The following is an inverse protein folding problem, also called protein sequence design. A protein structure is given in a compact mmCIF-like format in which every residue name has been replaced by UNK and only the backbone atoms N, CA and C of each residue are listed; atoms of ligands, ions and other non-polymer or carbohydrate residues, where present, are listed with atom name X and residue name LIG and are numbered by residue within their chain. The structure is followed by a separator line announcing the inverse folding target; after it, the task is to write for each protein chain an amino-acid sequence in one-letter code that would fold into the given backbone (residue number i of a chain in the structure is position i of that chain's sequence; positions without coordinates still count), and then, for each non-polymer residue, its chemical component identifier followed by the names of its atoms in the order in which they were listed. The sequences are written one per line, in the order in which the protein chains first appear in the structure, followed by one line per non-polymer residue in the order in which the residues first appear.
data_IF_438558578245
#
_entry.id   IF_438558578245
#
_cell.length_a   1.000
_cell.length_b   1.000
_cell.length_c   1.000
_cell.angle_alpha   90.00
_cell.angle_beta   90.00
_cell.angle_gamma   90.00
#
_symmetry.space_group_name_H-M   'P 1'
#
loop_
_entity.id
_entity.type
_entity.pdbx_description
1 polymer ?
#
# COMPACT_ATOMS: atom_id res chain seq x y z
N UNK A 1 -6.83 -25.97 62.81
CA UNK A 1 -7.39 -24.35 63.64
C UNK A 1 -7.91 -23.96 62.77
N UNK A 2 -8.61 -24.41 61.62
CA UNK A 2 -10.21 -23.38 60.99
C UNK A 2 -10.00 -22.21 60.72
N UNK A 3 -10.07 -21.75 59.95
CA UNK A 3 -11.62 -21.24 59.41
C UNK A 3 -11.83 -19.66 59.67
N UNK A 4 -12.52 -19.32 58.97
CA UNK A 4 -13.47 -19.13 57.64
C UNK A 4 -13.19 -18.03 56.80
N UNK A 5 -13.66 -18.22 55.88
CA UNK A 5 -15.43 -17.43 55.60
C UNK A 5 -15.87 -17.58 53.79
N UNK A 6 -16.86 -18.26 53.73
CA UNK A 6 -17.77 -17.74 52.88
C UNK A 6 -17.93 -18.63 51.48
N UNK A 7 -19.10 -19.81 51.65
CA UNK A 7 -20.26 -20.03 50.92
C UNK A 7 -20.28 -20.13 49.46
N UNK A 8 -20.13 -21.34 48.61
CA UNK A 8 -21.42 -22.31 48.45
C UNK A 8 -22.98 -21.90 47.52
N UNK A 9 -23.18 -22.40 46.46
CA UNK A 9 -24.24 -22.91 46.09
C UNK A 9 -24.79 -23.67 44.82
N UNK A 10 -24.71 -25.13 45.32
CA UNK A 10 -25.34 -26.24 44.36
C UNK A 10 -24.53 -26.96 43.18
N UNK A 11 -24.80 -28.24 43.86
CA UNK A 11 -24.53 -29.50 43.00
C UNK A 11 -25.22 -30.47 43.75
N UNK A 12 -26.25 -31.28 43.28
CA UNK A 12 -26.38 -32.58 43.23
C UNK A 12 -27.77 -32.51 43.54
N UNK A 13 -28.44 -33.86 42.53
CA UNK A 13 -29.18 -34.65 42.69
C UNK A 13 -29.09 -35.66 41.39
N UNK A 14 -28.17 -37.09 41.62
CA UNK A 14 -28.71 -38.13 40.92
C UNK A 14 -28.95 -38.78 41.78
N UNK A 15 -30.38 -39.57 41.68
CA UNK A 15 -30.98 -40.37 42.23
C UNK A 15 -31.43 -41.55 41.21
N UNK A 16 -30.74 -42.97 41.26
CA UNK A 16 -31.43 -44.38 40.18
C UNK A 16 -32.63 -44.55 41.14
N UNK A 17 -33.62 -45.67 39.96
CA UNK A 17 -34.15 -46.82 40.24
C UNK A 17 -35.67 -46.67 39.99
N UNK A 18 -36.15 -47.91 39.07
CA UNK A 18 -37.12 -48.57 38.44
C UNK A 18 -38.49 -48.10 38.74
N UNK A 19 -39.47 -48.16 37.72
CA UNK A 19 -39.47 -49.45 36.53
C UNK A 19 -41.33 -49.72 36.91
N UNK A 20 -41.72 -50.09 35.48
CA UNK A 20 -42.82 -50.21 35.06
C UNK A 20 -44.18 -49.53 35.01
N UNK A 21 -45.25 -49.37 34.19
CA UNK A 21 -45.46 -49.54 33.51
C UNK A 21 -47.14 -48.85 32.72
N UNK A 22 -46.74 -48.72 31.52
CA UNK A 22 -48.14 -48.23 29.90
C UNK A 22 -48.72 -47.07 30.54
N UNK A 23 -48.19 -46.10 29.43
CA UNK A 23 -49.95 -45.78 28.53
C UNK A 23 -49.28 -45.22 27.36
N UNK A 24 -49.97 -46.09 26.34
CA UNK A 24 -49.65 -45.76 25.03
C UNK A 24 -50.70 -44.25 24.45
N UNK A 25 -50.45 -43.11 24.04
CA UNK A 25 -51.06 -42.27 23.43
C UNK A 25 -49.75 -41.82 21.90
N UNK A 26 -50.03 -42.86 20.94
CA UNK A 26 -49.89 -42.25 19.49
C UNK A 26 -50.46 -40.63 19.25
N UNK A 27 -49.64 -39.90 18.55
CA UNK A 27 -49.90 -38.49 18.11
C UNK A 27 -49.06 -38.10 17.62
N UNK A 28 -48.43 -37.95 16.35
CA UNK A 28 -47.65 -36.73 15.73
C UNK A 28 -45.95 -36.65 16.03
N UNK A 29 -45.15 -37.83 15.99
CA UNK A 29 -44.10 -37.38 15.90
C UNK A 29 -43.15 -36.79 14.28
N UNK A 30 -43.56 -35.72 13.88
CA UNK A 30 -42.82 -34.98 12.88
C UNK A 30 -41.44 -34.95 13.30
N UNK A 31 -40.44 -36.00 12.07
CA UNK A 31 -39.35 -36.37 12.56
C UNK A 31 -38.45 -34.79 12.37
N UNK A 32 -37.95 -33.96 13.26
CA UNK A 32 -37.07 -33.12 13.37
C UNK A 32 -35.83 -33.89 13.00
N UNK A 33 -35.48 -33.68 11.46
CA UNK A 33 -33.78 -33.87 11.41
C UNK A 33 -33.24 -32.69 12.44
N UNK A 34 -32.57 -32.77 13.07
CA UNK A 34 -31.66 -32.33 14.04
C UNK A 34 -30.41 -32.58 13.33
N UNK A 35 -30.33 -31.70 11.77
CA UNK A 35 -28.94 -31.71 11.21
C UNK A 35 -28.07 -31.02 12.29
N UNK A 36 -27.51 -31.93 12.46
CA UNK A 36 -25.88 -31.69 13.42
C UNK A 36 -24.76 -30.53 12.53
N UNK A 37 -24.97 -29.34 13.07
CA UNK A 37 -24.15 -28.19 12.22
C UNK A 37 -22.85 -28.88 12.17
N UNK A 38 -22.43 -29.43 10.84
CA UNK A 38 -21.03 -30.07 11.04
C UNK A 38 -20.27 -28.55 10.95
N UNK A 39 -19.59 -29.07 11.90
CA UNK A 39 -18.56 -27.92 12.40
C UNK A 39 -17.27 -27.57 11.61
N UNK A 40 -16.95 -28.03 11.06
CA UNK A 40 -15.90 -27.94 9.52
C UNK A 40 -16.72 -27.11 8.28
N UNK A 41 -18.00 -26.48 8.45
CA UNK A 41 -18.45 -25.73 7.59
C UNK A 41 -17.77 -23.83 7.94
N UNK A 42 -16.69 -23.89 6.95
CA UNK A 42 -16.65 -22.07 6.91
C UNK A 42 -17.26 -21.46 6.72
N UNK A 43 -17.63 -20.29 7.45
CA UNK A 43 -18.79 -19.46 7.18
C UNK A 43 -18.52 -18.13 6.05
N UNK A 44 -17.25 -18.17 5.88
CA UNK A 44 -16.83 -17.71 5.12
C UNK A 44 -15.58 -18.39 3.81
N UNK A 45 -15.98 -18.22 2.76
CA UNK A 45 -15.08 -18.69 1.55
C UNK A 45 -13.70 -17.92 0.92
N UNK A 46 -12.74 -18.28 0.27
CA UNK A 46 -12.00 -17.35 0.15
C UNK A 46 -11.69 -17.60 -1.77
N UNK A 47 -11.92 -16.98 -2.32
CA UNK A 47 -11.43 -17.94 -4.08
C UNK A 47 -11.66 -16.53 -5.18
N UNK A 48 -10.49 -16.59 -5.73
CA UNK A 48 -10.26 -15.91 -6.93
C UNK A 48 -10.28 -14.47 -6.45
N UNK A 49 -9.34 -14.51 -5.11
CA UNK A 49 -8.93 -13.08 -4.82
C UNK A 49 -10.75 -12.49 -4.11
N UNK A 50 -12.00 -12.97 -3.96
CA UNK A 50 -13.11 -12.45 -3.55
C UNK A 50 -13.51 -13.24 -2.32
N UNK A 51 -13.85 -12.64 -1.26
CA UNK A 51 -14.42 -13.22 -0.06
C UNK A 51 -15.78 -13.25 -0.37
N UNK A 52 -16.58 -14.06 -0.03
CA UNK A 52 -17.97 -14.33 0.31
C UNK A 52 -18.16 -15.07 1.63
N UNK A 53 -19.27 -14.35 2.22
CA UNK A 53 -19.50 -14.51 3.59
C UNK A 53 -21.44 -14.67 3.72
N UNK A 54 -21.79 -16.15 2.85
CA UNK A 54 -23.59 -15.96 2.66
C UNK A 54 -23.98 -15.85 4.52
N UNK A 55 -24.35 -16.32 4.87
CA UNK A 55 -24.42 -15.37 6.74
C UNK A 55 -25.18 -14.33 6.72
N UNK A 56 -23.87 -13.35 5.67
CA UNK A 56 -23.89 -12.42 5.93
C UNK A 56 -24.32 -10.73 4.89
N UNK A 57 -25.27 -12.06 3.63
CA UNK A 57 -25.22 -11.65 2.27
C UNK A 57 -23.94 -10.55 2.27
N UNK A 58 -22.52 -11.08 1.98
CA UNK A 58 -21.90 -10.38 1.77
C UNK A 58 -20.61 -11.65 0.89
N UNK A 59 -20.31 -10.19 -0.09
CA UNK A 59 -19.23 -10.42 -1.08
C UNK A 59 -18.22 -9.26 -0.93
N UNK A 60 -16.72 -9.38 -1.14
CA UNK A 60 -16.01 -8.38 -1.50
C UNK A 60 -14.21 -8.69 -2.01
N UNK A 61 -13.26 -7.80 -2.39
CA UNK A 61 -11.92 -7.93 -2.61
C UNK A 61 -11.74 -8.06 -1.19
N UNK A 62 -10.17 -8.72 -0.77
CA UNK A 62 -9.86 -9.34 0.32
C UNK A 62 -8.17 -9.06 0.36
N UNK A 63 -7.66 -8.93 1.47
CA UNK A 63 -6.27 -8.94 1.84
C UNK A 63 -5.85 -9.97 3.23
N UNK A 64 -5.23 -11.09 3.21
CA UNK A 64 -5.11 -11.70 4.29
C UNK A 64 -4.10 -11.20 5.17
N UNK A 65 -4.07 -10.86 6.31
CA UNK A 65 -2.57 -10.94 7.36
C UNK A 65 -1.16 -11.85 6.70
N UNK A 66 -0.14 -11.10 6.98
CA UNK A 66 1.67 -12.12 6.98
C UNK A 66 1.20 -13.77 7.08
N UNK A 67 0.51 -13.82 8.50
CA UNK A 67 0.17 -15.08 8.96
C UNK A 67 -1.33 -15.40 8.73
N UNK A 68 -1.77 -14.89 7.54
CA UNK A 68 -3.02 -15.38 7.37
C UNK A 68 -4.29 -15.44 8.89
N UNK A 69 -4.13 -15.46 9.94
CA UNK A 69 -4.93 -15.38 11.16
C UNK A 69 -5.92 -14.19 10.87
N UNK A 70 -5.85 -13.34 10.04
CA UNK A 70 -6.86 -12.58 9.47
C UNK A 70 -7.11 -11.95 8.03
N UNK A 71 -8.16 -11.68 8.10
CA UNK A 71 -8.32 -11.00 6.63
C UNK A 71 -9.13 -9.37 7.13
N UNK A 72 -9.15 -8.77 6.00
CA UNK A 72 -10.02 -7.44 5.73
C UNK A 72 -10.56 -7.53 4.12
N UNK A 73 -11.65 -7.84 4.32
CA UNK A 73 -12.46 -7.13 2.89
C UNK A 73 -13.65 -6.41 2.89
N UNK A 74 -13.25 -6.05 1.55
CA UNK A 74 -14.29 -4.59 1.09
C UNK A 74 -14.72 -4.60 -0.13
N UNK A 75 -16.53 -3.99 0.05
CA UNK A 75 -16.82 -3.73 -1.02
C UNK A 75 -17.12 -2.42 -1.81
N UNK A 76 -16.42 -1.88 -2.49
CA UNK A 76 -16.48 -0.91 -3.06
C UNK A 76 -17.96 -0.20 -4.15
N UNK A 77 -19.47 -1.00 -3.53
CA UNK A 77 -20.65 -0.63 -4.24
C UNK A 77 -21.82 -0.27 -3.06
N UNK A 78 -22.75 0.32 -4.53
CA UNK A 78 -24.23 0.40 -3.38
C UNK A 78 -24.48 -0.63 -2.21
N UNK A 79 -25.43 -0.52 -1.12
CA UNK A 79 -25.78 -1.99 -0.50
C UNK A 79 -26.25 -3.60 -1.24
N UNK A 80 -27.56 -2.18 -2.55
CA UNK A 80 -27.96 -3.27 -3.18
C UNK A 80 -27.07 -3.86 -4.30
N UNK A 81 -25.74 -3.70 -4.46
CA UNK A 81 -24.65 -4.37 -5.12
C UNK A 81 -25.01 -3.47 -7.15
N UNK A 82 -26.13 -2.85 -7.22
CA UNK A 82 -26.51 -2.08 -8.27
C UNK A 82 -25.34 -1.59 -8.56
N UNK A 83 -24.58 -0.72 -8.78
CA UNK A 83 -23.81 0.04 -8.66
C UNK A 83 -22.33 -0.08 -8.05
N UNK A 84 -20.93 -0.47 -8.66
CA UNK A 84 -20.11 -0.41 -8.10
C UNK A 84 -19.13 0.62 -8.78
N UNK A 85 -18.04 1.04 -7.87
CA UNK A 85 -17.05 2.34 -8.11
C UNK A 85 -17.71 3.99 -8.31
N UNK A 86 -16.83 4.18 -9.13
CA UNK A 86 -17.30 5.96 -9.69
C UNK A 86 -18.59 6.14 -8.80
N UNK A 87 -19.39 7.04 -8.21
CA UNK A 87 -20.61 7.23 -7.79
C UNK A 87 -20.68 8.52 -6.69
N UNK A 88 -21.63 9.42 -6.50
CA UNK A 88 -22.14 10.54 -5.93
C UNK A 88 -22.73 10.10 -4.57
N UNK A 89 -23.32 8.66 -4.67
CA UNK A 89 -23.82 8.45 -2.76
C UNK A 89 -23.87 6.89 -2.87
N UNK A 90 -24.34 5.88 -1.46
CA UNK A 90 -24.21 4.91 -1.41
C UNK A 90 -23.08 4.33 -0.97
N UNK A 91 -22.96 3.90 0.20
CA UNK A 91 -21.96 3.29 1.00
C UNK A 91 -21.50 1.95 0.68
N UNK A 92 -20.39 1.97 0.73
CA UNK A 92 -20.08 -0.02 0.49
C UNK A 92 -19.72 -0.13 1.73
N UNK A 93 -19.10 -1.44 1.89
CA UNK A 93 -19.22 -2.19 3.02
C UNK A 93 -17.69 -3.15 3.38
N UNK A 94 -17.53 -3.26 4.85
CA UNK A 94 -16.13 -4.10 4.73
C UNK A 94 -16.46 -4.42 5.54
N UNK A 95 -15.13 -5.94 6.06
CA UNK A 95 -15.85 -6.78 7.01
C UNK A 95 -14.25 -7.26 7.37
N UNK A 96 -13.73 -7.10 8.88
CA UNK A 96 -13.33 -7.93 9.19
C UNK A 96 -12.96 -9.45 10.04
N UNK A 97 -12.80 -10.39 9.33
CA UNK A 97 -12.42 -11.85 9.77
C UNK A 97 -11.13 -12.38 10.38
N UNK A 98 -11.42 -12.92 11.94
CA UNK A 98 -10.77 -13.42 12.45
C UNK A 98 -10.79 -15.11 11.72
N UNK A 99 -9.61 -15.59 10.61
CA UNK A 99 -9.84 -16.59 10.05
C UNK A 99 -9.98 -17.83 11.06
N UNK A 100 -8.90 -17.88 12.49
CA UNK A 100 -8.89 -19.21 12.95
C UNK A 100 -9.94 -19.58 13.49
N UNK A 101 -10.85 -18.29 13.89
CA UNK A 101 -11.99 -18.25 14.92
C UNK A 101 -12.73 -18.73 13.65
N UNK A 102 -13.28 -18.20 12.26
CA UNK A 102 -14.15 -18.85 11.69
C UNK A 102 -15.41 -17.22 11.33
N UNK A 103 -14.86 -16.58 12.34
CA UNK A 103 -15.80 -14.97 13.19
C UNK A 103 -15.86 -13.57 12.43
N UNK A 104 -16.70 -13.41 12.21
CA UNK A 104 -16.55 -11.65 11.46
C UNK A 104 -16.76 -10.88 12.35
N UNK A 105 -15.61 -10.32 13.12
CA UNK A 105 -15.48 -9.29 13.68
C UNK A 105 -15.85 -7.79 13.61
N UNK A 106 -15.85 -7.67 12.86
CA UNK A 106 -16.43 -5.70 12.50
C UNK A 106 -16.79 -6.55 10.78
N UNK A 107 -18.28 -5.94 10.72
CA UNK A 107 -19.07 -5.32 9.72
C UNK A 107 -19.96 -4.16 9.76
N UNK A 108 -19.30 -3.08 8.93
CA UNK A 108 -19.40 -2.06 8.61
C UNK A 108 -19.65 -1.43 7.56
N UNK A 109 -19.66 0.06 7.84
CA UNK A 109 -19.88 0.85 6.55
C UNK A 109 -19.16 1.96 6.13
N UNK A 110 -18.89 2.10 4.91
CA UNK A 110 -17.83 3.34 4.96
C UNK A 110 -18.23 4.36 3.40
N UNK A 111 -17.82 5.35 2.81
CA UNK A 111 -18.46 5.91 1.31
C UNK A 111 -18.06 4.68 -0.03
N UNK A 112 -16.39 4.79 0.39
CA UNK A 112 -15.71 4.21 -1.15
C UNK A 112 -14.58 3.49 -0.28
N UNK A 113 -15.06 2.75 0.48
CA UNK A 113 -14.02 1.63 0.88
C UNK A 113 -13.25 0.80 -0.27
N UNK A 114 -11.83 1.04 -0.11
CA UNK A 114 -10.64 0.45 -1.07
C UNK A 114 -9.28 0.15 -0.36
N UNK A 115 -8.90 -0.73 -1.00
CA UNK A 115 -7.18 -0.68 -0.70
C UNK A 115 -6.98 -1.65 0.55
N UNK A 116 -7.78 -2.30 1.50
CA UNK A 116 -7.55 -3.05 2.81
C UNK A 116 -6.22 -3.33 3.19
N UNK A 117 -5.17 -3.48 4.15
CA UNK A 117 -4.54 -3.76 4.60
C UNK A 117 -4.53 -4.17 6.15
N UNK A 118 -4.51 -5.89 6.86
CA UNK A 118 -4.64 -5.89 7.88
C UNK A 118 -3.22 -6.81 8.38
N UNK A 119 -2.55 -6.60 9.68
CA UNK A 119 -1.37 -6.76 10.31
C UNK A 119 -1.89 -8.26 11.15
N UNK A 120 -1.06 -9.37 11.92
CA UNK A 120 -1.18 -10.34 12.82
C UNK A 120 -1.66 -9.84 14.04
N UNK A 121 -1.61 -8.33 14.19
CA UNK A 121 -2.91 -8.75 15.74
C UNK A 121 -3.80 -8.44 15.53
N UNK A 122 -4.40 -8.25 13.96
CA UNK A 122 -6.15 -7.73 13.67
C UNK A 122 -6.30 -6.20 13.37
N UNK A 123 -5.27 -5.53 13.80
CA UNK A 123 -5.36 -3.90 13.22
C UNK A 123 -5.56 -4.16 11.61
N UNK A 124 -6.18 -3.09 11.31
CA UNK A 124 -5.85 -3.08 9.77
C UNK A 124 -6.33 -1.53 9.53
N UNK A 125 -5.44 -1.26 8.25
CA UNK A 125 -5.95 0.13 7.70
C UNK A 125 -7.20 -0.19 6.18
N UNK A 126 -7.35 1.31 5.78
CA UNK A 126 -8.76 1.10 4.66
C UNK A 126 -8.36 2.31 4.38
N UNK A 127 -8.98 2.05 3.00
CA UNK A 127 -8.82 4.28 2.32
C UNK A 127 -10.64 4.07 2.30
N UNK A 128 -11.14 5.36 2.27
CA UNK A 128 -12.20 6.02 2.02
C UNK A 128 -11.84 6.84 0.72
N UNK A 129 -12.51 6.48 -0.53
CA UNK A 129 -11.79 7.19 -1.57
C UNK A 129 -13.01 8.48 -1.93
N UNK A 130 -14.10 8.67 -1.44
CA UNK A 130 -15.35 9.63 -1.48
C UNK A 130 -15.60 9.48 -2.24
N UNK A 131 -17.09 10.52 -2.40
CA UNK A 131 -17.82 10.36 -3.20
C UNK A 131 -17.62 11.42 -4.00
N UNK A 132 -17.61 11.23 -5.61
CA UNK A 132 -17.62 12.15 -6.93
C UNK A 132 -16.39 12.45 -7.44
N UNK A 133 -15.95 13.16 -8.05
CA UNK A 133 -14.52 13.61 -8.60
C UNK A 133 -13.98 14.74 -7.88
N UNK A 134 -14.22 14.57 -6.34
CA UNK A 134 -13.02 15.69 -6.05
C UNK A 134 -11.59 14.92 -5.73
N UNK A 135 -10.55 15.59 -5.41
CA UNK A 135 -8.88 15.35 -5.33
C UNK A 135 -8.83 14.75 -3.92
N UNK A 136 -9.38 13.94 -3.11
CA UNK A 136 -9.67 13.46 -1.69
C UNK A 136 -9.99 12.02 -1.44
N UNK A 137 -9.94 12.06 -0.22
CA UNK A 137 -9.62 10.59 0.52
C UNK A 137 -9.27 10.47 2.20
N UNK A 138 -10.30 9.69 2.84
CA UNK A 138 -9.60 9.58 4.27
C UNK A 138 -9.15 7.94 4.12
N UNK A 139 -7.96 8.34 5.04
CA UNK A 139 -6.61 7.14 5.80
C UNK A 139 -7.69 6.76 6.94
N UNK A 140 -7.83 5.55 7.05
CA UNK A 140 -8.36 4.80 8.37
C UNK A 140 -7.62 3.54 8.82
N UNK A 141 -6.96 3.81 9.92
CA UNK A 141 -6.17 2.66 10.45
C UNK A 141 -6.98 2.37 11.72
N UNK A 142 -7.55 1.20 12.31
CA UNK A 142 -8.55 0.27 13.44
C UNK A 142 -7.80 -0.83 14.12
N UNK A 143 -8.46 -0.43 15.28
CA UNK A 143 -8.28 -1.77 15.84
C UNK A 143 -8.51 -2.99 15.70
N UNK A 144 -8.41 -4.42 16.11
CA UNK A 144 -9.14 -5.45 15.37
C UNK A 144 -10.58 -4.91 16.23
N UNK A 145 -11.13 -4.59 16.85
CA UNK A 145 -12.48 -3.92 17.54
C UNK A 145 -13.08 -3.15 16.54
N UNK A 146 -12.63 -2.63 15.30
CA UNK A 146 -12.98 -1.64 14.59
C UNK A 146 -13.19 -0.16 15.51
N UNK A 147 -12.40 -0.01 16.36
CA UNK A 147 -12.23 1.32 16.79
C UNK A 147 -10.79 2.49 16.20
N UNK A 148 -11.24 3.64 15.83
CA UNK A 148 -10.17 4.34 15.12
C UNK A 148 -9.09 4.33 15.82
N UNK A 149 -7.94 3.76 15.09
CA UNK A 149 -6.46 4.72 15.74
C UNK A 149 -6.37 6.40 15.17
N UNK A 150 -6.18 5.95 14.01
CA UNK A 150 -6.19 6.94 12.83
C UNK A 150 -7.14 7.33 11.65
N UNK A 151 -7.56 8.24 11.64
CA UNK A 151 -8.43 8.67 10.63
C UNK A 151 -7.60 10.42 10.19
N UNK A 152 -6.88 9.81 8.92
CA UNK A 152 -6.55 11.43 8.25
C UNK A 152 -7.30 11.75 7.27
N UNK A 153 -8.15 12.89 7.22
CA UNK A 153 -8.66 13.50 5.91
C UNK A 153 -7.68 14.24 5.23
N UNK A 154 -7.50 13.73 3.80
CA UNK A 154 -6.60 14.01 2.55
C UNK A 154 -7.36 15.30 1.85
N UNK A 155 -6.69 16.16 1.02
CA UNK A 155 -7.05 17.28 0.12
C UNK A 155 -6.11 16.46 -1.62
N UNK A 156 -5.86 15.13 -1.49
CA UNK A 156 -5.12 14.58 -2.21
C UNK A 156 -6.17 12.90 -2.85
N UNK A 157 -5.87 12.43 -3.97
CA UNK A 157 -5.96 10.81 -4.23
C UNK A 157 -5.27 9.89 -3.22
N UNK A 158 -5.20 9.08 -2.75
CA UNK A 158 -4.57 8.56 -2.04
C UNK A 158 -4.06 7.13 -2.83
N UNK A 159 -2.73 7.26 -3.16
CA UNK A 159 -1.91 6.63 -4.66
C UNK A 159 -1.58 5.05 -3.72
N UNK A 160 -1.15 4.67 -2.34
CA UNK A 160 -0.77 3.50 -1.59
C UNK A 160 -1.09 3.85 -0.37
N UNK A 161 -1.22 2.81 0.31
CA UNK A 161 -1.19 2.91 1.57
C UNK A 161 -0.66 1.17 2.40
N UNK A 162 -0.45 1.21 3.69
CA UNK A 162 0.02 0.15 4.50
C UNK A 162 0.06 -0.12 5.52
N UNK A 163 0.14 -1.32 6.16
CA UNK A 163 -0.05 -1.44 7.50
C UNK A 163 0.73 -2.50 7.88
N UNK A 164 1.99 -2.07 9.15
CA UNK A 164 3.03 -2.75 9.63
C UNK A 164 2.52 -4.30 9.80
N UNK A 165 3.56 -5.38 10.00
CA UNK A 165 2.59 -7.02 10.63
C UNK A 165 2.54 -7.14 11.37
N UNK A 166 3.58 -6.27 12.13
CA UNK A 166 3.14 -6.48 14.16
C UNK A 166 1.80 -5.34 14.49
N UNK A 167 1.33 -4.58 13.20
CA UNK A 167 0.52 -3.25 13.90
C UNK A 167 0.81 -2.54 14.41
N UNK A 168 1.65 -1.77 14.32
CA UNK A 168 2.66 -0.62 15.24
C UNK A 168 3.13 0.19 14.31
N UNK A 169 3.02 0.05 12.98
CA UNK A 169 3.18 1.42 11.94
C UNK A 169 2.25 1.39 10.97
N UNK A 170 2.07 2.78 10.40
CA UNK A 170 1.03 2.17 8.85
C UNK A 170 1.54 3.66 8.24
N UNK A 171 1.37 3.42 6.84
CA UNK A 171 1.69 4.38 5.72
C UNK A 171 0.51 5.17 4.78
N UNK A 172 0.80 6.32 4.52
CA UNK A 172 0.26 7.01 3.32
C UNK A 172 0.53 7.80 2.23
N UNK A 173 0.92 7.26 1.32
CA UNK A 173 1.18 7.59 -0.10
C UNK A 173 0.18 8.16 -0.56
N UNK A 174 0.24 9.94 -0.94
CA UNK A 174 -0.79 10.58 -1.80
C UNK A 174 -0.11 10.73 -3.21
N UNK A 175 -1.52 10.72 -4.34
CA UNK A 175 -1.13 11.39 -5.71
C UNK A 175 -0.23 12.59 -5.89
N UNK A 176 0.05 13.08 -6.68
CA UNK A 176 0.32 14.44 -6.78
C UNK A 176 -0.99 15.15 -7.18
N UNK A 177 -1.31 16.27 -6.42
CA UNK A 177 -2.26 17.53 -6.61
C UNK A 177 -1.32 18.87 -5.96
N UNK A 178 -2.80 19.89 -6.31
CA UNK A 178 -2.39 21.51 -6.57
C UNK A 178 -2.49 21.92 -4.44
N UNK A 179 -2.70 20.83 -3.70
CA UNK A 179 -3.20 20.70 -3.07
C UNK A 179 -1.73 20.28 -1.55
N UNK A 180 -2.32 20.83 -0.45
CA UNK A 180 -0.75 20.16 0.74
C UNK A 180 -0.90 19.21 0.98
N UNK A 181 -1.94 18.17 0.48
CA UNK A 181 -1.82 16.75 0.70
C UNK A 181 -1.51 16.19 -0.67
N UNK A 182 -1.06 16.77 -1.74
CA UNK A 182 -0.06 16.69 -3.08
C UNK A 182 1.15 15.79 -2.88
N UNK A 183 1.16 14.38 -3.06
CA UNK A 183 2.83 14.00 -3.43
C UNK A 183 3.59 13.97 -1.65
N UNK A 184 2.55 13.36 -1.11
CA UNK A 184 2.95 13.12 0.49
C UNK A 184 3.34 11.57 0.84
N UNK A 185 4.47 11.38 1.38
CA UNK A 185 4.72 10.10 2.09
C UNK A 185 4.54 10.48 3.67
N UNK A 186 3.58 10.06 4.35
CA UNK A 186 3.19 9.70 5.52
C UNK A 186 3.50 8.40 6.53
N UNK A 187 4.26 8.65 7.25
CA UNK A 187 4.32 7.58 8.77
C UNK A 187 3.58 7.98 9.80
N UNK A 188 2.84 6.62 10.32
CA UNK A 188 2.12 6.79 11.65
C UNK A 188 2.24 5.82 12.54
N UNK A 189 2.45 6.58 14.01
CA UNK A 189 2.93 5.30 15.36
C UNK A 189 1.49 5.01 15.13
N UNK A 190 1.06 3.98 15.73
CA UNK A 190 -0.28 3.65 16.03
C UNK A 190 -0.75 3.01 17.45
N UNK A 191 0.35 2.90 18.46
CA UNK A 191 0.62 2.58 19.55
C UNK A 191 0.30 4.09 19.99
N UNK A 192 0.80 5.00 19.79
CA UNK A 192 0.51 6.54 19.92
C UNK A 192 -0.38 7.49 19.10
N UNK A 193 -0.88 6.77 18.29
CA UNK A 193 -1.97 7.08 17.58
C UNK A 193 -1.59 8.60 16.49
N UNK A 194 -0.57 8.74 16.21
CA UNK A 194 0.26 9.97 15.79
C UNK A 194 0.61 9.63 14.34
N UNK A 195 0.72 10.82 13.84
CA UNK A 195 1.72 11.04 12.58
C UNK A 195 2.96 11.32 13.56
N UNK A 196 3.89 10.77 12.62
CA UNK A 196 5.08 10.97 12.84
C UNK A 196 6.22 12.15 11.99
N UNK A 197 5.80 11.35 10.51
CA UNK A 197 5.90 12.74 9.61
C UNK A 197 5.08 12.60 8.30
N UNK A 198 5.25 13.89 7.52
CA UNK A 198 4.69 14.09 6.38
C UNK A 198 5.44 14.58 5.09
N UNK A 199 6.00 14.15 4.34
CA UNK A 199 7.03 14.55 3.14
C UNK A 199 7.22 14.60 2.41
N UNK A 200 7.49 15.14 1.28
CA UNK A 200 7.20 15.24 0.06
C UNK A 200 8.65 13.86 -0.33
N UNK A 201 8.53 12.47 -1.00
CA UNK A 201 9.12 11.87 -1.64
C UNK A 201 10.15 12.27 -2.54
N UNK A 202 11.45 12.18 -1.80
CA UNK A 202 12.40 12.75 -2.80
C UNK A 202 13.05 11.72 -3.83
N UNK A 203 12.70 10.33 -3.86
CA UNK A 203 13.03 9.54 -4.78
C UNK A 203 12.01 9.15 -4.95
N UNK A 204 11.89 8.39 -6.20
CA UNK A 204 10.63 7.25 -6.67
C UNK A 204 10.50 5.77 -6.13
N UNK A 205 9.31 5.06 -5.87
CA UNK A 205 9.57 3.73 -5.81
C UNK A 205 7.99 3.23 -6.31
N UNK A 206 8.40 1.92 -6.47
CA UNK A 206 7.25 0.89 -6.87
C UNK A 206 6.25 0.21 -5.63
N UNK A 207 6.85 0.05 -4.32
CA UNK A 207 6.28 -0.69 -3.44
C UNK A 207 7.20 0.08 -2.39
N UNK A 208 6.21 0.14 -0.89
CA UNK A 208 6.57 0.40 0.18
C UNK A 208 6.52 -0.58 1.25
N UNK A 209 7.31 -0.69 1.84
CA UNK A 209 6.95 -2.06 3.00
C UNK A 209 7.75 -0.94 4.38
N UNK A 210 8.27 -2.35 5.14
CA UNK A 210 8.23 -1.89 6.56
C UNK A 210 9.93 -2.45 7.18
N UNK A 211 10.83 -1.69 7.78
CA UNK A 211 11.16 -2.36 8.53
C UNK A 211 11.03 -1.87 9.94
N UNK A 212 10.42 -3.38 10.55
CA UNK A 212 9.83 -2.91 12.00
C UNK A 212 10.41 -2.79 13.08
N UNK A 213 11.84 -3.27 13.19
CA UNK A 213 13.10 -3.61 14.11
C UNK A 213 13.52 -1.81 14.30
N UNK A 214 13.78 -1.62 13.16
CA UNK A 214 14.56 -0.19 13.04
C UNK A 214 13.41 1.24 13.11
N UNK A 215 11.78 0.74 12.45
CA UNK A 215 10.87 1.83 12.27
C UNK A 215 10.99 2.77 11.25
N UNK A 216 11.35 2.07 9.93
CA UNK A 216 11.70 2.74 9.13
C UNK A 216 10.64 2.13 7.72
N UNK A 217 10.29 3.27 7.00
CA UNK A 217 9.76 2.90 5.70
C UNK A 217 11.17 2.33 4.55
N UNK A 218 10.48 0.82 3.87
CA UNK A 218 11.61 0.71 2.64
C UNK A 218 11.38 0.92 1.47
N UNK A 219 11.13 1.72 0.78
CA UNK A 219 11.01 1.76 -0.67
C UNK A 219 11.69 0.91 -1.60
N UNK A 220 10.76 -0.16 -2.25
CA UNK A 220 11.21 -0.64 -3.21
C UNK A 220 11.51 -0.06 -4.83
N UNK A 221 12.39 -0.41 -4.93
CA UNK A 221 12.88 0.19 -6.82
C UNK A 221 12.80 -0.56 -7.72
N UNK A 222 11.92 -0.51 -8.84
CA UNK A 222 11.41 -0.93 -9.94
C UNK A 222 12.81 -1.80 -10.92
N UNK A 223 12.82 -3.04 -10.92
CA UNK A 223 14.09 -3.87 -11.40
C UNK A 223 14.73 -4.24 -10.29
N UNK A 224 14.96 -3.39 -8.78
CA UNK A 224 15.81 -4.20 -7.95
C UNK A 224 16.65 -2.79 -7.53
N UNK A 225 17.00 -3.43 -5.81
CA UNK A 225 17.00 -2.37 -4.68
C UNK A 225 16.13 -1.72 -4.54
N UNK A 226 16.76 -0.79 -2.91
CA UNK A 226 15.68 -0.16 -1.79
C UNK A 226 16.46 0.76 -1.08
N UNK A 227 15.52 1.68 -0.54
CA UNK A 227 16.38 2.95 0.14
C UNK A 227 15.28 3.03 1.24
N UNK A 228 15.51 4.23 1.95
CA UNK A 228 14.44 3.63 3.39
C UNK A 228 14.60 5.34 3.67
N UNK A 229 13.23 5.45 4.64
CA UNK A 229 13.20 6.64 5.44
C UNK A 229 13.09 6.37 7.00
N UNK A 230 13.73 7.06 7.30
CA UNK A 230 13.88 7.07 9.13
C UNK A 230 12.53 7.62 9.56
N UNK A 231 12.39 7.46 10.74
CA UNK A 231 11.05 8.16 11.22
C UNK A 231 10.71 9.19 11.73
N UNK A 232 11.63 10.29 11.20
CA UNK A 232 11.65 11.65 11.08
C UNK A 232 11.14 11.91 9.82
N UNK A 233 11.63 11.18 8.46
CA UNK A 233 10.37 11.42 7.39
C UNK A 233 12.69 11.94 6.54
N UNK A 234 13.04 11.78 7.02
CA UNK A 234 14.40 11.57 6.37
C UNK A 234 15.47 10.53 5.55
N UNK A 235 15.90 10.60 4.65
CA UNK A 235 16.73 9.68 3.78
C UNK A 235 17.80 9.47 4.55
N UNK A 236 17.82 7.58 5.05
CA UNK A 236 18.75 6.87 5.81
C UNK A 236 20.10 6.70 5.02
N UNK A 237 19.52 5.99 3.88
CA UNK A 237 20.70 5.73 2.85
C UNK A 237 20.60 6.23 1.63
N UNK A 238 21.09 7.53 1.07
CA UNK A 238 21.02 8.55 0.13
C UNK A 238 22.45 8.20 -1.06
N UNK A 239 22.72 7.60 -0.64
CA UNK A 239 23.84 6.82 -1.89
C UNK A 239 23.40 5.61 -2.18
N UNK A 240 22.81 4.92 -1.55
CA UNK A 240 22.06 3.40 -1.87
C UNK A 240 20.88 4.02 -2.58
N UNK A 241 19.90 5.19 -2.42
CA UNK A 241 18.67 5.57 -3.06
C UNK A 241 19.16 5.79 -4.42
N UNK A 242 20.14 6.62 -4.48
CA UNK A 242 20.92 6.75 -5.92
C UNK A 242 21.17 5.66 -6.87
N UNK A 243 21.91 5.18 -6.20
CA UNK A 243 22.63 3.61 -6.90
C UNK A 243 21.39 2.63 -7.03
N UNK A 244 20.08 2.78 -6.28
CA UNK A 244 19.06 2.08 -6.51
C UNK A 244 18.25 2.24 -8.07
N UNK A 245 18.12 4.17 -7.73
CA UNK A 245 17.37 4.49 -9.02
C UNK A 245 17.95 4.49 -10.26
N UNK A 246 19.24 4.63 -10.40
CA UNK A 246 20.09 4.71 -11.57
C UNK A 246 20.37 3.08 -12.11
N UNK A 247 19.86 1.95 -11.07
CA UNK A 247 19.67 1.02 -11.43
C UNK A 247 18.25 0.44 -12.05
N UNK A 248 17.47 1.42 -11.78
CA UNK A 248 15.83 1.26 -12.06
C UNK A 248 15.45 0.69 -13.69
N UNK A 249 14.94 -0.34 -13.74
CA UNK A 249 14.03 -0.80 -14.79
C UNK A 249 13.18 0.21 -15.39
N UNK A 250 12.70 1.66 -15.00
CA UNK A 250 12.28 2.16 -15.26
C UNK A 250 13.03 3.86 -15.62
N UNK A 251 12.86 3.63 -16.83
CA UNK A 251 13.97 4.80 -17.78
C UNK A 251 13.88 5.66 -17.69
N UNK A 252 12.48 6.78 -16.92
CA UNK A 252 11.74 8.13 -16.18
C UNK A 252 12.63 7.86 -14.87
N UNK A 253 12.66 7.08 -14.31
CA UNK A 253 13.25 7.05 -13.14
C UNK A 253 14.84 6.83 -13.06
N UNK A 254 15.95 6.45 -13.95
CA UNK A 254 17.30 6.55 -14.27
C UNK A 254 17.49 8.39 -14.53
N UNK A 255 16.03 8.78 -15.92
CA UNK A 255 16.82 9.80 -16.25
C UNK A 255 16.50 11.10 -15.08
N UNK A 256 15.60 11.02 -15.05
CA UNK A 256 15.04 11.89 -13.91
C UNK A 256 16.57 12.45 -12.62
N UNK A 257 16.87 10.77 -12.27
CA UNK A 257 17.48 10.74 -11.21
C UNK A 257 18.95 11.31 -11.60
N UNK A 258 19.27 10.66 -12.86
CA UNK A 258 20.87 11.22 -13.73
C UNK A 258 20.58 12.33 -13.74
N UNK A 259 19.76 13.31 -13.77
CA UNK A 259 19.57 14.99 -14.21
C UNK A 259 20.02 15.30 -12.77
N UNK A 260 19.07 15.18 -11.56
CA UNK A 260 19.32 15.77 -10.65
C UNK A 260 20.65 15.79 -9.82
N UNK A 261 21.21 14.71 -10.56
CA UNK A 261 22.96 14.33 -9.79
C UNK A 261 23.45 15.16 -10.44
N UNK A 262 23.61 15.59 -11.45
CA UNK A 262 24.21 16.30 -12.37
C UNK A 262 24.33 17.87 -12.18
N UNK A 263 23.16 18.00 -11.40
CA UNK A 263 23.25 19.74 -10.84
C UNK A 263 24.33 19.68 -9.81
N UNK A 264 24.28 18.68 -8.76
CA UNK A 264 25.20 19.10 -7.65
C UNK A 264 26.41 18.86 -7.58
N UNK A 265 27.00 18.59 -9.00
CA UNK A 265 28.31 18.51 -8.84
C UNK A 265 28.99 16.80 -8.69
N UNK A 266 29.60 15.93 -9.46
CA UNK A 266 29.87 14.41 -9.12
C UNK A 266 31.38 14.16 -9.63
N UNK A 267 31.90 12.98 -8.74
CA UNK A 267 33.17 12.99 -9.28
C UNK A 267 32.58 11.78 -10.54
N UNK A 268 34.52 12.09 -10.76
CA UNK A 268 34.42 11.01 -12.22
C UNK A 268 33.57 9.61 -12.29
N UNK A 269 34.01 8.79 -11.33
CA UNK A 269 33.50 7.30 -11.60
C UNK A 269 31.82 7.61 -11.40
N UNK A 270 31.41 9.00 -10.13
CA UNK A 270 29.65 9.02 -10.55
C UNK A 270 29.32 9.19 -11.46
N UNK A 271 29.95 10.16 -12.37
CA UNK A 271 29.85 11.14 -14.16
C UNK A 271 29.68 9.45 -14.51
N UNK A 272 30.43 8.81 -14.73
CA UNK A 272 31.12 7.40 -15.57
C UNK A 272 29.53 6.63 -15.38
N UNK A 273 29.11 6.06 -14.28
CA UNK A 273 27.96 5.23 -13.54
C UNK A 273 26.39 5.98 -14.28
N UNK A 274 26.28 7.33 -13.63
CA UNK A 274 25.47 8.04 -14.65
C UNK A 274 25.43 8.03 -16.14
N UNK A 275 26.06 8.20 -17.00
CA UNK A 275 26.47 7.93 -18.60
C UNK A 275 25.86 6.37 -18.69
N UNK A 276 26.89 5.71 -18.13
CA UNK A 276 26.07 4.03 -18.15
C UNK A 276 24.88 3.87 -18.08
N UNK A 277 24.08 3.84 -16.92
CA UNK A 277 22.78 4.16 -16.83
C UNK A 277 22.29 4.39 -17.77
N UNK A 278 22.34 5.80 -17.99
CA UNK A 278 21.50 6.92 -19.69
C UNK A 278 21.38 6.17 -20.50
N UNK A 279 22.46 5.39 -20.74
CA UNK A 279 22.86 4.26 -21.91
C UNK A 279 22.31 3.46 -21.68
N UNK A 280 22.12 2.70 -20.86
CA UNK A 280 21.24 1.82 -20.46
C UNK A 280 19.48 2.02 -20.75
N UNK A 281 19.29 2.74 -19.74
CA UNK A 281 17.85 3.73 -20.27
C UNK A 281 17.59 4.18 -21.22
N UNK A 282 18.15 4.24 -22.31
CA UNK A 282 17.90 4.55 -23.65
C UNK A 282 17.24 2.95 -24.71
N UNK A 283 18.66 2.22 -24.01
CA UNK A 283 18.65 0.85 -24.56
C UNK A 283 16.65 -0.02 -24.23
N UNK A 284 16.27 0.88 -22.80
CA UNK A 284 15.02 -0.05 -21.97
C UNK A 284 13.99 0.39 -22.58
N UNK A 285 14.36 1.65 -23.52
CA UNK A 285 13.12 2.02 -24.31
C UNK A 285 12.83 3.67 -24.05
N UNK A 286 13.92 4.02 -23.69
CA UNK A 286 13.56 5.84 -23.91
C UNK A 286 13.67 6.21 -25.18
N UNK A 287 14.14 5.47 -26.25
CA UNK A 287 14.42 5.99 -27.44
C UNK A 287 12.71 5.30 -28.26
N UNK A 288 12.88 4.55 -27.71
CA UNK A 288 11.30 4.18 -28.31
C UNK A 288 9.92 5.14 -28.27
N UNK A 289 10.51 5.77 -27.12
CA UNK A 289 9.34 7.06 -26.20
C UNK A 289 9.65 8.32 -26.76
N UNK A 290 8.42 8.71 -28.16
CA UNK A 290 9.33 10.12 -28.50
C UNK A 290 8.95 11.83 -27.25
N UNK A 291 8.05 11.03 -26.22
CA UNK A 291 8.48 12.39 -25.55
C UNK A 291 9.68 12.27 -24.53
N UNK A 292 10.40 11.03 -24.09
CA UNK A 292 11.29 10.70 -23.39
C UNK A 292 12.77 10.99 -24.34
N UNK A 293 12.65 9.97 -25.20
CA UNK A 293 14.14 10.25 -26.15
C UNK A 293 14.85 11.94 -26.07
N UNK A 294 14.53 12.69 -26.71
CA UNK A 294 14.88 14.26 -26.24
C UNK A 294 15.67 14.76 -24.97
N UNK A 295 14.77 14.17 -23.84
CA UNK A 295 15.15 14.11 -22.78
C UNK A 295 16.74 13.24 -22.24
N UNK A 296 16.23 12.35 -23.01
CA UNK A 296 17.32 11.39 -22.78
C UNK A 296 18.73 11.57 -23.35
N UNK A 297 18.75 11.95 -24.66
CA UNK A 297 19.62 12.55 -24.77
C UNK A 297 20.42 13.77 -24.17
N UNK A 298 19.78 14.88 -23.94
CA UNK A 298 20.23 16.01 -23.30
C UNK A 298 20.92 15.44 -22.45
N UNK A 299 20.33 14.52 -21.07
CA UNK A 299 21.05 14.05 -20.11
C UNK A 299 22.39 13.15 -20.36
N UNK A 300 22.16 12.66 -21.09
CA UNK A 300 23.59 11.82 -21.76
C UNK A 300 24.76 12.90 -22.19
N UNK A 301 24.32 14.12 -22.67
CA UNK A 301 25.16 15.14 -23.62
C UNK A 301 25.36 15.81 -22.29
N UNK A 302 25.01 15.75 -20.97
CA UNK A 302 25.50 16.54 -20.08
C UNK A 302 26.40 15.41 -18.96
N UNK A 303 26.22 14.25 -18.85
CA UNK A 303 27.18 13.56 -18.85
C UNK A 303 28.47 13.50 -19.51
N UNK A 304 27.88 12.92 -20.52
CA UNK A 304 29.50 13.56 -21.32
C UNK A 304 30.28 14.80 -21.63
N UNK A 305 29.66 15.47 -21.30
CA UNK A 305 29.96 17.08 -21.13
C UNK A 305 30.88 17.29 -19.91
N UNK A 306 30.03 16.65 -18.54
CA UNK A 306 30.80 16.92 -17.77
C UNK A 306 31.94 15.78 -17.34
N UNK A 307 32.27 14.81 -17.97
CA UNK A 307 33.01 14.11 -18.43
C UNK A 307 34.35 14.39 -19.08
N UNK A 308 34.30 15.75 -19.90
CA UNK A 308 34.89 16.41 -20.75
C UNK A 308 35.09 15.95 -22.31
N UNK A 309 34.20 14.80 -22.53
CA UNK A 309 33.70 14.54 -23.63
C UNK A 309 33.30 15.54 -24.73
N UNK A 310 33.65 16.41 -25.17
CA UNK A 310 33.14 17.97 -25.76
C UNK A 310 32.24 16.87 -27.21
N UNK A 311 33.00 16.28 -28.18
CA UNK A 311 31.92 16.11 -29.48
C UNK A 311 31.12 14.81 -29.53
N UNK A 312 30.99 13.77 -28.26
CA UNK A 312 30.24 13.12 -27.79
C UNK A 312 28.87 14.08 -27.27
N UNK A 313 29.15 15.03 -26.25
CA UNK A 313 27.91 15.68 -25.78
C UNK A 313 27.55 16.48 -26.88
N UNK A 314 28.01 16.82 -27.62
CA UNK A 314 27.47 17.88 -28.90
C UNK A 314 26.45 16.54 -29.70
N UNK A 315 27.03 15.80 -30.03
CA UNK A 315 26.13 14.60 -30.90
C UNK A 315 24.85 14.52 -30.31
N UNK A 316 24.66 14.29 -29.01
CA UNK A 316 23.64 14.50 -27.91
C UNK A 316 22.91 15.58 -28.50
N UNK A 317 23.29 16.35 -28.04
CA UNK A 317 22.64 17.98 -27.94
C UNK A 317 22.01 18.29 -29.52
N UNK A 318 22.74 17.89 -30.54
CA UNK A 318 21.97 18.19 -31.57
C UNK A 318 20.90 17.57 -31.58
N UNK A 319 21.13 15.93 -31.64
CA UNK A 319 19.87 15.21 -31.99
C UNK A 319 19.04 15.51 -30.76
N UNK A 320 19.12 15.95 -29.26
CA UNK A 320 17.75 16.36 -28.87
C UNK A 320 17.52 17.58 -28.95
N UNK A 321 18.28 18.98 -30.19
CA UNK A 321 17.06 19.85 -30.00
C UNK A 321 16.74 19.83 -31.69
N UNK A 322 17.15 18.44 -32.41
CA UNK A 322 16.52 18.35 -33.98
C UNK A 322 14.92 17.27 -33.38
N UNK A 323 15.00 16.66 -32.24
CA UNK A 323 13.69 16.21 -31.98
C UNK A 323 12.89 17.23 -31.07
N UNK A 324 13.52 17.89 -30.16
CA UNK A 324 12.74 18.70 -29.37
C UNK A 324 13.47 20.07 -29.37
N UNK A 325 13.20 21.13 -30.08
CA UNK A 325 14.24 22.38 -29.99
C UNK A 325 14.04 23.15 -28.84
N UNK A 326 12.83 22.91 -28.28
CA UNK A 326 13.16 23.76 -26.34
C UNK A 326 13.39 23.04 -25.52
N UNK A 327 14.42 21.93 -25.44
CA UNK A 327 14.70 21.06 -24.45
C UNK A 327 15.90 21.61 -23.75
N UNK A 328 16.22 23.16 -23.94
CA UNK A 328 16.87 23.33 -22.93
C UNK A 328 18.77 23.85 -23.05
N UNK A 329 19.13 22.82 -24.02
CA UNK A 329 20.66 22.43 -24.36
C UNK A 329 21.31 23.38 -25.51
N UNK A 330 20.35 24.43 -25.86
CA UNK A 330 21.11 25.21 -27.77
C UNK A 330 22.69 25.76 -26.69
N UNK A 331 22.51 26.76 -25.37
CA UNK A 331 23.35 27.53 -25.21
C UNK A 331 24.48 26.63 -25.03
N UNK A 332 24.55 25.61 -24.49
CA UNK A 332 25.59 24.23 -23.73
C UNK A 332 26.41 24.08 -25.43
N UNK A 333 25.19 23.62 -26.15
CA UNK A 333 25.81 23.55 -27.17
C UNK A 333 26.51 24.23 -28.18
N UNK A 334 25.92 25.75 -28.43
CA UNK A 334 26.93 27.12 -28.70
C UNK A 334 27.97 27.17 -28.25
N UNK A 335 28.20 26.87 -26.78
CA UNK A 335 29.34 27.31 -26.15
C UNK A 335 30.39 25.90 -26.08
N UNK A 336 30.06 24.94 -26.38
CA UNK A 336 30.98 23.71 -26.50
C UNK A 336 31.55 23.71 -27.65
N UNK A 337 30.67 24.17 -28.87
CA UNK A 337 30.94 24.67 -30.28
C UNK A 337 32.24 25.48 -30.56
N UNK A 338 32.33 26.46 -29.68
CA UNK A 338 33.28 27.77 -29.73
C UNK A 338 34.92 27.21 -29.02
N UNK A 339 34.76 26.21 -28.21
CA UNK A 339 35.78 25.76 -27.22
C UNK A 339 36.26 24.69 -27.92
N UNK A 340 36.13 23.67 -29.19
CA UNK A 340 36.70 22.43 -30.01
C UNK A 340 36.76 23.40 -31.09
#
# INVERSE_FOLDING_TARGET
MMQAMFTEHCIQAIAKGSGQRWACWTGCLGSVKLYALNPRRRIQEFEGGLLTAPARDYYGLYKYSPKKAWAISWKDSTPDGRRGGHREEGEGRYVLIDVANNAVLVDARMPRPNNGAVADNGSFCLEDWHFGSALSGTFHVFTSQGLPIITKVLSANILQSGISRNGLLAYCLTANSPTEDGRKLALYDLKEGKELFAVTPQRAGEHIGFDEKSRQLVVKVSGGGEYRYGADGALVDEDAADEAMLSSTNYTDVILTAEAMLKVGCSTSELERILAAVIGSRVLGADDNPAWKPTALKVQGLAHEALGQGREAIGCYEEALRLNPKIGVKRKLDSLLKRL
#
